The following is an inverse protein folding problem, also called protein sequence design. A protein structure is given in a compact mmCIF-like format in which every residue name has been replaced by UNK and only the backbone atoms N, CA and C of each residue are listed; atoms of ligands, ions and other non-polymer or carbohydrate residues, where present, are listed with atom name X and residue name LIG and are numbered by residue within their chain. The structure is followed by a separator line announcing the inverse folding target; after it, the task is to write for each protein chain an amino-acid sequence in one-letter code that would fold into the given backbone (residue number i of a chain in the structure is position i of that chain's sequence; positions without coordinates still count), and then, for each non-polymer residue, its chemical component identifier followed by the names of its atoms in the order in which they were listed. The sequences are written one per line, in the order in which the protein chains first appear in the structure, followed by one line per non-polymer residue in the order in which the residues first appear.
data_IF_361880485855
#
_entry.id   IF_361880485855
#
_cell.length_a   1.000
_cell.length_b   1.000
_cell.length_c   1.000
_cell.angle_alpha   90.00
_cell.angle_beta   90.00
_cell.angle_gamma   90.00
#
_symmetry.space_group_name_H-M   'P 1'
#
loop_
_entity.id
_entity.type
_entity.pdbx_description
1 polymer ?
#
# COMPACT_ATOMS: atom_id res chain seq x y z
N UNK A 1 -19.28 4.80 25.82
CA UNK A 1 -19.62 5.73 25.16
C UNK A 1 -18.22 5.95 24.16
N UNK A 2 -17.13 5.88 24.12
CA UNK A 2 -15.58 6.25 22.73
C UNK A 2 -15.92 4.80 22.16
N UNK A 3 -16.11 3.50 22.51
CA UNK A 3 -15.99 2.21 21.67
C UNK A 3 -17.24 2.39 20.82
N UNK A 4 -18.27 2.73 21.51
CA UNK A 4 -19.53 2.36 20.52
C UNK A 4 -19.06 3.53 19.20
N UNK A 5 -19.05 5.01 19.80
CA UNK A 5 -18.06 5.73 18.77
C UNK A 5 -17.27 5.19 17.61
N UNK A 6 -16.53 4.67 18.08
CA UNK A 6 -15.49 4.28 17.16
C UNK A 6 -16.23 3.10 16.20
N UNK A 7 -16.84 1.89 16.71
CA UNK A 7 -17.46 1.06 15.60
C UNK A 7 -18.89 1.71 14.94
N UNK A 8 -19.19 2.70 15.16
CA UNK A 8 -20.34 3.81 14.34
C UNK A 8 -19.28 4.11 13.12
N UNK A 9 -18.03 4.67 13.59
CA UNK A 9 -17.71 5.19 12.59
C UNK A 9 -17.15 4.07 11.39
N UNK A 10 -16.50 3.28 11.90
CA UNK A 10 -15.78 1.92 11.17
C UNK A 10 -17.09 1.36 10.14
N UNK A 11 -18.30 1.07 11.22
CA UNK A 11 -19.18 0.85 10.21
C UNK A 11 -19.50 1.95 9.14
N UNK A 12 -19.83 3.13 9.26
CA UNK A 12 -19.91 4.23 8.60
C UNK A 12 -18.90 4.14 7.36
N UNK A 13 -17.40 3.99 7.11
CA UNK A 13 -16.32 3.89 6.35
C UNK A 13 -17.22 2.50 6.15
N UNK A 14 -16.65 1.33 6.04
CA UNK A 14 -17.56 0.04 5.35
C UNK A 14 -18.70 0.13 4.64
N UNK A 15 -19.32 1.12 5.37
CA UNK A 15 -21.03 1.43 4.39
C UNK A 15 -20.95 2.45 3.15
N UNK A 16 -19.93 3.23 3.14
CA UNK A 16 -19.50 4.07 2.27
C UNK A 16 -18.66 3.35 1.16
N UNK A 17 -17.37 2.07 1.54
CA UNK A 17 -17.06 1.63 0.77
C UNK A 17 -17.81 0.44 0.02
N UNK A 18 -18.53 0.10 0.79
CA UNK A 18 -19.95 -1.10 0.26
C UNK A 18 -20.54 -0.42 -0.75
N UNK A 19 -21.38 0.93 -0.83
CA UNK A 19 -21.74 1.49 -1.75
C UNK A 19 -21.02 1.84 -2.81
N UNK A 20 -20.15 2.95 -2.53
CA UNK A 20 -19.28 2.92 -3.84
C UNK A 20 -18.78 1.42 -4.75
N UNK A 21 -18.14 0.09 -4.28
CA UNK A 21 -18.30 -0.85 -4.81
C UNK A 21 -19.83 -1.05 -5.61
N UNK A 22 -20.78 -1.08 -4.99
CA UNK A 22 -22.15 -1.83 -5.30
C UNK A 22 -22.98 -1.07 -6.48
N UNK A 23 -22.93 0.36 -5.98
CA UNK A 23 -24.03 1.33 -6.92
C UNK A 23 -23.25 1.02 -8.11
N UNK A 24 -23.71 0.79 -9.07
CA UNK A 24 -23.88 0.88 -10.66
C UNK A 24 -23.94 2.02 -11.01
N UNK A 25 -24.37 3.67 -10.42
CA UNK A 25 -24.38 5.04 -11.17
C UNK A 25 -23.59 5.11 -11.75
N UNK A 26 -21.79 4.72 -11.29
CA UNK A 26 -21.10 5.43 -12.24
C UNK A 26 -20.43 4.65 -13.56
N UNK A 27 -21.61 3.79 -13.85
CA UNK A 27 -22.02 3.06 -15.46
C UNK A 27 -20.93 3.92 -16.38
N UNK A 28 -20.98 5.53 -16.20
CA UNK A 28 -19.82 6.24 -17.37
C UNK A 28 -18.71 6.61 -17.59
N UNK A 29 -17.94 5.75 -15.86
CA UNK A 29 -16.06 5.40 -15.70
C UNK A 29 -16.07 4.07 -16.22
N UNK A 30 -15.48 4.35 -16.96
CA UNK A 30 -14.62 2.87 -17.41
C UNK A 30 -13.79 1.91 -16.68
N UNK A 31 -14.09 2.46 -15.50
CA UNK A 31 -13.24 1.59 -14.57
C UNK A 31 -14.11 0.02 -14.25
N UNK A 32 -12.52 -1.02 -14.51
CA UNK A 32 -12.71 -2.37 -14.57
C UNK A 32 -12.73 -2.84 -13.52
N UNK A 33 -13.86 -3.30 -12.39
CA UNK A 33 -13.47 -3.58 -11.20
C UNK A 33 -12.81 -4.61 -11.20
N UNK A 34 -12.49 -5.64 -11.90
CA UNK A 34 -11.44 -6.54 -12.15
C UNK A 34 -10.40 -6.16 -12.37
N UNK A 35 -9.90 -5.12 -12.72
CA UNK A 35 -8.28 -4.45 -13.07
C UNK A 35 -8.47 -3.91 -11.33
N UNK A 36 -9.16 -3.25 -10.99
CA UNK A 36 -9.18 -2.60 -9.73
C UNK A 36 -8.72 -4.05 -8.97
N UNK A 37 -9.52 -5.00 -8.72
CA UNK A 37 -9.43 -6.20 -7.73
C UNK A 37 -7.90 -6.70 -7.91
N UNK A 38 -7.50 -7.18 -9.24
CA UNK A 38 -6.14 -7.76 -9.46
C UNK A 38 -5.04 -6.35 -8.80
N UNK A 39 -5.14 -5.60 -9.06
CA UNK A 39 -4.70 -4.25 -8.30
C UNK A 39 -4.08 -4.55 -7.18
N UNK A 40 -5.43 -4.56 -6.56
CA UNK A 40 -5.34 -4.55 -5.19
C UNK A 40 -5.06 -5.88 -4.32
N UNK A 41 -4.88 -7.12 -4.90
CA UNK A 41 -3.97 -8.31 -4.71
C UNK A 41 -2.92 -8.60 -4.76
N UNK A 42 -2.52 -7.94 -5.75
CA UNK A 42 -0.95 -7.68 -6.56
C UNK A 42 -0.13 -6.86 -5.16
N UNK A 43 -0.73 -5.59 -5.00
CA UNK A 43 -0.14 -4.71 -4.33
C UNK A 43 0.02 -5.55 -2.60
N UNK A 44 -1.44 -6.40 -2.20
CA UNK A 44 -1.25 -6.92 -1.30
C UNK A 44 0.09 -7.88 -1.08
N UNK A 45 0.02 -8.28 -2.08
CA UNK A 45 1.70 -9.52 -2.51
C UNK A 45 2.57 -8.81 -2.53
N UNK A 46 3.00 -7.74 -3.20
CA UNK A 46 3.52 -6.86 -2.95
C UNK A 46 4.49 -6.11 -1.52
N UNK A 47 3.66 -5.82 -0.41
CA UNK A 47 3.11 -5.52 0.79
C UNK A 47 3.91 -6.47 2.09
N UNK A 48 3.42 -7.91 1.40
CA UNK A 48 3.37 -9.27 2.01
C UNK A 48 4.78 -9.67 1.89
N UNK A 49 5.64 -9.27 0.88
CA UNK A 49 6.27 -9.83 0.30
C UNK A 49 8.01 -8.58 0.37
N UNK A 50 7.63 -8.17 0.58
CA UNK A 50 8.78 -6.70 1.39
C UNK A 50 8.65 -6.51 2.94
N UNK A 51 7.63 -7.07 3.05
CA UNK A 51 7.34 -7.46 4.71
C UNK A 51 8.38 -8.56 5.26
N UNK A 52 8.05 -9.82 4.35
CA UNK A 52 9.54 -10.62 4.78
C UNK A 52 10.89 -10.42 4.56
N UNK A 53 10.78 -9.82 3.33
CA UNK A 53 12.26 -9.65 3.44
C UNK A 53 12.36 -8.50 4.19
N UNK A 54 12.33 -7.43 4.82
CA UNK A 54 12.46 -6.86 5.69
C UNK A 54 13.27 -7.34 6.77
N UNK A 55 12.21 -8.61 7.42
CA UNK A 55 11.95 -9.68 8.20
C UNK A 55 13.62 -10.21 8.37
N UNK A 56 13.70 -10.61 7.34
CA UNK A 56 14.94 -11.29 7.05
C UNK A 56 16.51 -10.31 7.03
N UNK A 57 16.21 -9.41 6.05
CA UNK A 57 17.23 -8.24 6.54
C UNK A 57 17.31 -7.84 7.96
N UNK A 58 16.21 -7.83 8.74
CA UNK A 58 16.82 -7.37 10.18
C UNK A 58 17.38 -8.66 11.49
N UNK A 59 17.15 -10.16 10.72
CA UNK A 59 18.04 -11.16 10.95
C UNK A 59 19.56 -11.21 10.75
N UNK A 60 19.98 -9.86 10.20
CA UNK A 60 21.40 -9.33 9.67
C UNK A 60 21.53 -8.34 10.26
N UNK A 61 21.10 -7.41 11.12
CA UNK A 61 21.75 -6.27 11.30
C UNK A 61 20.66 -5.51 11.61
N UNK A 62 20.53 -3.97 11.95
CA UNK A 62 19.61 -3.02 12.32
C UNK A 62 19.24 -2.64 11.04
N UNK A 63 17.80 -2.62 10.41
CA UNK A 63 17.36 -2.03 9.18
C UNK A 63 17.29 -0.62 9.28
N UNK A 64 16.44 -0.48 10.55
CA UNK A 64 15.59 0.36 10.97
C UNK A 64 16.23 1.52 12.07
N UNK A 65 15.97 3.21 12.18
CA UNK A 65 16.10 3.86 13.12
C UNK A 65 15.28 4.91 13.42
N UNK A 66 14.78 5.13 14.39
CA UNK A 66 14.11 6.00 14.78
C UNK A 66 14.27 7.77 14.17
N UNK A 67 15.72 8.22 14.05
CA UNK A 67 16.06 9.21 13.87
C UNK A 67 17.17 9.41 13.39
N UNK A 68 18.01 10.21 12.36
CA UNK A 68 19.09 10.38 11.33
C UNK A 68 20.15 11.05 12.30
N UNK A 69 19.98 11.52 13.34
CA UNK A 69 20.22 12.50 14.55
C UNK A 69 21.06 11.09 15.76
N UNK A 70 19.95 10.61 16.11
CA UNK A 70 20.58 9.53 17.23
C UNK A 70 20.84 8.52 16.67
N UNK A 71 20.15 7.77 15.86
CA UNK A 71 20.62 6.48 15.40
C UNK A 71 20.25 5.65 15.80
N UNK A 72 19.19 5.52 17.00
CA UNK A 72 18.76 4.64 17.92
C UNK A 72 18.23 3.65 16.87
N UNK A 73 18.40 2.56 17.47
CA UNK A 73 18.23 1.08 16.49
C UNK A 73 16.56 1.05 16.86
N UNK A 74 15.82 0.16 15.84
CA UNK A 74 14.84 -0.19 15.87
C UNK A 74 14.80 -1.35 15.78
N UNK A 75 14.12 -2.20 16.83
CA UNK A 75 13.95 -3.38 17.14
C UNK A 75 12.31 -4.00 16.63
N UNK A 76 12.16 -4.13 15.37
CA UNK A 76 11.26 -4.19 14.95
C UNK A 76 10.11 -5.41 15.05
N UNK A 77 9.06 -5.47 15.20
CA UNK A 77 8.46 -7.27 15.38
C UNK A 77 7.87 -7.27 13.80
N UNK A 78 6.92 -8.01 13.70
CA UNK A 78 6.50 -8.51 11.99
C UNK A 78 5.38 -7.51 11.67
N UNK A 79 4.41 -6.71 12.78
CA UNK A 79 3.76 -5.53 12.36
C UNK A 79 4.29 -4.77 12.40
N UNK A 80 5.30 -4.32 13.27
CA UNK A 80 6.34 -2.40 12.66
C UNK A 80 6.58 -2.94 11.20
N UNK A 81 7.53 -4.47 10.77
CA UNK A 81 7.78 -4.28 9.40
C UNK A 81 6.50 -3.99 8.39
N UNK A 82 5.59 -5.08 8.57
CA UNK A 82 4.34 -4.74 7.96
C UNK A 82 3.66 -3.39 7.72
N UNK A 83 3.61 -2.47 8.91
CA UNK A 83 3.58 -0.98 9.04
C UNK A 83 4.33 -0.10 7.91
N UNK A 84 5.50 -0.36 8.20
CA UNK A 84 7.06 0.12 7.61
C UNK A 84 6.92 0.27 5.84
N UNK A 85 6.63 -1.28 5.53
CA UNK A 85 6.48 -1.72 4.59
C UNK A 85 5.14 -0.78 3.91
N UNK A 86 3.84 -1.15 4.69
CA UNK A 86 2.98 0.12 4.27
C UNK A 86 2.93 0.81 3.74
N UNK A 87 3.90 2.10 4.57
CA UNK A 87 3.84 3.57 4.61
C UNK A 87 4.91 3.41 3.69
N UNK A 88 5.82 2.68 3.18
CA UNK A 88 7.07 2.64 1.91
C UNK A 88 6.08 2.25 0.33
N UNK A 89 5.36 1.33 0.18
CA UNK A 89 4.51 0.84 -0.49
C UNK A 89 3.50 2.19 -1.27
N UNK A 90 3.04 2.49 0.00
CA UNK A 90 2.18 3.37 -0.28
C UNK A 90 2.85 4.92 -0.20
N UNK A 91 3.73 5.36 -0.29
CA UNK A 91 4.13 6.94 -0.06
C UNK A 91 4.07 7.55 1.00
N UNK A 92 3.74 7.28 1.96
CA UNK A 92 3.33 7.56 3.57
C UNK A 92 4.19 8.70 4.07
N UNK A 93 5.36 7.44 4.93
CA UNK A 93 6.50 7.72 5.24
C UNK A 93 6.63 9.03 6.15
N UNK A 94 5.60 8.50 7.71
CA UNK A 94 5.73 9.34 8.31
C UNK A 94 7.16 9.65 9.35
N UNK A 95 8.22 8.93 8.74
CA UNK A 95 9.28 9.17 9.50
C UNK A 95 9.63 8.43 10.91
N UNK A 96 8.76 7.95 11.53
CA UNK A 96 9.46 7.33 12.87
C UNK A 96 9.80 6.21 12.26
N UNK A 97 9.96 5.34 11.05
CA UNK A 97 11.26 4.44 11.21
C UNK A 97 11.62 4.69 10.14
N UNK A 98 13.44 4.77 9.89
CA UNK A 98 14.42 5.49 9.01
C UNK A 98 14.76 3.90 8.46
N UNK A 99 14.57 3.80 7.22
CA UNK A 99 15.85 2.17 6.37
C UNK A 99 17.02 3.45 6.81
N UNK A 100 17.99 1.85 6.87
CA UNK A 100 19.21 1.94 6.78
C UNK A 100 19.72 1.02 6.34
N UNK A 101 21.31 1.10 5.64
CA UNK A 101 22.22 -0.05 5.11
C UNK A 101 21.13 -0.16 3.89
N UNK A 102 21.13 -1.82 3.71
CA UNK A 102 20.63 -2.13 2.89
C UNK A 102 18.99 -2.28 2.64
N UNK A 103 18.39 -2.01 3.88
CA UNK A 103 16.85 -1.50 3.52
C UNK A 103 16.66 -0.22 2.68
N UNK A 104 17.52 0.55 2.49
CA UNK A 104 17.23 2.19 1.74
C UNK A 104 16.91 1.86 0.12
N UNK A 105 17.86 0.43 -0.05
CA UNK A 105 17.59 0.17 -1.84
C UNK A 105 16.08 -0.33 -1.67
N UNK A 106 16.02 -1.26 -1.41
CA UNK A 106 14.54 -2.01 -1.23
C UNK A 106 13.02 -1.21 -0.68
N UNK A 107 13.20 -0.09 0.09
CA UNK A 107 12.37 1.05 0.37
C UNK A 107 12.30 1.62 -1.27
N UNK A 108 13.35 2.24 -1.37
CA UNK A 108 13.31 3.06 -3.00
C UNK A 108 12.32 2.32 -4.08
N UNK A 109 13.26 0.40 -4.33
CA UNK A 109 12.20 -0.05 -5.25
C UNK A 109 11.01 -0.03 -4.81
N UNK A 110 10.68 -0.46 -3.66
CA UNK A 110 9.10 -1.08 -2.72
C UNK A 110 8.27 0.95 -3.41
N UNK A 111 8.63 1.73 -3.07
CA UNK A 111 8.10 2.88 -3.41
C UNK A 111 7.66 3.03 -4.33
N UNK A 112 8.84 2.80 -5.74
CA UNK A 112 8.32 2.64 -6.87
C UNK A 112 7.43 2.06 -7.38
N UNK A 113 7.46 0.41 -6.83
CA UNK A 113 6.31 -0.21 -7.70
C UNK A 113 5.25 0.36 -7.27
N UNK A 114 5.41 0.72 -5.68
CA UNK A 114 3.61 1.32 -5.33
C UNK A 114 3.34 2.52 -5.99
N UNK A 115 4.45 3.41 -6.62
CA UNK A 115 3.78 4.20 -7.72
C UNK A 115 3.29 3.82 -9.38
N UNK A 116 4.36 3.19 -9.58
CA UNK A 116 4.21 2.87 -10.85
C UNK A 116 3.50 1.99 -11.26
N UNK A 117 2.80 0.58 -10.64
CA UNK A 117 2.15 -0.49 -10.63
C UNK A 117 0.43 0.27 -10.59
N UNK A 118 0.14 1.31 -9.65
CA UNK A 118 -1.21 1.30 -10.09
C UNK A 118 -1.24 2.34 -11.36
N UNK A 119 -0.20 3.24 -11.79
CA UNK A 119 -0.19 4.04 -13.13
C UNK A 119 -0.12 2.91 -14.37
N UNK A 120 0.81 2.12 -14.39
CA UNK A 120 0.54 1.27 -15.49
C UNK A 120 -0.70 0.53 -15.88
N UNK A 121 -1.74 -0.14 -14.45
CA UNK A 121 -2.88 -0.01 -14.55
C UNK A 121 -3.78 0.83 -14.79
N UNK A 122 -3.84 1.97 -14.87
CA UNK A 122 -5.00 2.95 -14.95
C UNK A 122 -4.79 3.12 -16.74
N UNK A 123 -3.53 3.43 -17.26
CA UNK A 123 -3.18 3.65 -18.31
C UNK A 123 -3.56 2.29 -19.31
N UNK A 124 -3.63 1.02 -18.78
CA UNK A 124 -4.35 -0.21 -19.40
C UNK A 124 -5.60 -0.18 -19.24
N UNK A 125 -6.22 0.15 -18.53
CA UNK A 125 -7.65 0.70 -17.78
C UNK A 125 -7.80 1.45 -19.23
N UNK A 126 -7.55 3.16 -19.28
CA UNK A 126 -7.33 3.52 -20.90
C UNK A 126 -7.58 3.32 -22.09
N UNK A 127 -6.43 2.60 -22.23
CA UNK A 127 -6.12 1.59 -23.81
C UNK A 127 -7.18 1.00 -23.55
N UNK A 128 -8.34 0.07 -23.11
CA UNK A 128 -8.52 -0.99 -23.47
C UNK A 128 -10.06 -0.11 -23.22
N UNK A 129 -10.77 1.29 -23.04
CA UNK A 129 -11.73 2.09 -23.12
C UNK A 129 -11.94 2.45 -24.69
N UNK A 130 -10.49 3.30 -25.20
CA UNK A 130 -10.66 3.53 -26.44
C UNK A 130 -10.68 3.03 -27.80
N UNK A 131 -10.06 1.11 -27.71
CA UNK A 131 -10.77 0.43 -28.54
C UNK A 131 -11.82 -0.18 -28.61
N UNK A 132 -12.50 -0.14 -27.19
CA UNK A 132 -13.96 -0.14 -27.62
C UNK A 132 -14.98 0.88 -28.29
N UNK A 133 -14.35 2.23 -28.39
CA UNK A 133 -14.72 3.26 -29.09
C UNK A 133 -14.49 3.16 -30.33
N UNK A 134 -13.70 2.84 -30.86
CA UNK A 134 -13.93 2.88 -32.28
C UNK A 134 -14.14 1.31 -33.05
N UNK A 135 -15.03 0.43 -32.13
CA UNK A 135 -15.73 -0.61 -32.98
C UNK A 135 -16.66 -0.68 -33.03
#
# INVERSE_FOLDING_TARGET
MVQALFIVVVIFIAANLVYFFTNKSYRKSYFSTALFFQLFFVLTGVLIGFTFLYSLLSLNGVILVTSLSSRDPVDPNFLDLLYFSGETLLSVGYGDMLPVGAARFFALLESGIGILLPTAYFLKAMDASRQKEDS
#
